data_IF_327501749567
#
_entry.id   IF_327501749567
#
_cell.length_a   1.000
_cell.length_b   1.000
_cell.length_c   1.000
_cell.angle_alpha   90.00
_cell.angle_beta   90.00
_cell.angle_gamma   90.00
#
_symmetry.space_group_name_H-M   'P 1'
#
loop_
_entity.id
_entity.type
_entity.pdbx_description
1 polymer ?
#
# COMPACT_ATOMS: atom_id res chain seq x y z
N UNK A 1 -20.72 -7.12 6.38
CA UNK A 1 -20.37 -5.84 6.31
C UNK A 1 -19.64 -5.65 5.40
N UNK A 2 -20.00 -4.08 4.81
CA UNK A 2 -18.75 -3.67 3.39
C UNK A 2 -18.05 -3.43 3.74
N UNK A 3 -16.74 -3.59 2.83
CA UNK A 3 -15.34 -2.92 3.39
C UNK A 3 -15.00 -1.64 2.99
N UNK A 4 -15.69 -1.31 1.81
CA UNK A 4 -16.06 0.13 1.03
C UNK A 4 -17.42 0.89 0.70
N UNK A 5 -18.21 1.19 1.95
CA UNK A 5 -19.15 2.02 1.05
C UNK A 5 -18.88 3.52 1.06
N UNK A 6 -18.59 4.29 -0.20
CA UNK A 6 -18.28 5.45 -0.19
C UNK A 6 -17.21 6.16 0.24
N UNK A 7 -16.22 7.50 -0.41
CA UNK A 7 -14.98 8.03 -0.33
C UNK A 7 -15.19 8.65 1.66
N UNK A 8 -16.67 9.00 2.36
CA UNK A 8 -16.67 8.82 3.68
C UNK A 8 -16.39 7.75 4.30
N UNK A 9 -16.59 6.56 4.26
CA UNK A 9 -16.42 5.37 4.85
C UNK A 9 -14.82 4.70 5.24
N UNK A 10 -14.04 5.50 4.31
CA UNK A 10 -12.17 5.04 4.10
C UNK A 10 -12.16 6.30 5.07
N UNK A 11 -12.82 7.14 5.50
CA UNK A 11 -11.90 8.02 6.90
C UNK A 11 -12.59 7.35 8.02
N UNK A 12 -12.93 6.82 8.27
CA UNK A 12 -13.62 6.03 9.74
C UNK A 12 -13.13 5.26 10.14
N UNK A 13 -12.40 4.26 9.68
CA UNK A 13 -11.05 3.17 9.59
C UNK A 13 -9.98 3.08 8.91
N UNK A 14 -9.77 4.66 8.52
CA UNK A 14 -8.04 4.93 8.23
C UNK A 14 -7.08 5.34 9.33
N UNK A 15 -6.00 5.11 9.50
CA UNK A 15 -5.14 5.69 10.32
C UNK A 15 -4.07 5.65 9.65
N UNK A 16 -3.17 7.08 9.59
CA UNK A 16 -1.90 7.05 9.04
C UNK A 16 -0.73 6.13 9.13
N UNK A 17 0.10 6.38 9.15
CA UNK A 17 1.36 5.23 8.75
C UNK A 17 1.76 6.13 10.11
N UNK A 18 2.23 7.23 10.16
CA UNK A 18 3.26 7.74 11.49
C UNK A 18 2.08 7.60 12.73
N UNK A 19 0.43 7.68 12.83
CA UNK A 19 -0.05 7.47 13.67
C UNK A 19 -0.25 5.88 14.54
N UNK A 20 -0.69 4.80 13.52
CA UNK A 20 -0.14 3.56 13.86
C UNK A 20 1.00 3.80 14.12
N UNK A 21 2.65 4.02 13.98
CA UNK A 21 3.60 3.68 14.42
C UNK A 21 3.54 4.39 16.03
N UNK A 22 3.45 6.00 15.92
CA UNK A 22 3.17 6.23 17.54
C UNK A 22 2.38 5.59 18.68
N UNK A 23 1.60 4.96 18.20
CA UNK A 23 0.33 3.64 18.71
C UNK A 23 1.13 2.72 18.96
N UNK A 24 2.39 2.28 18.44
CA UNK A 24 3.49 0.82 18.29
C UNK A 24 2.32 -0.51 17.96
N UNK A 25 1.43 0.41 16.45
CA UNK A 25 0.75 -0.96 16.24
C UNK A 25 1.46 -1.07 14.51
N UNK A 26 2.35 -0.41 14.01
CA UNK A 26 3.57 -0.41 12.96
C UNK A 26 4.72 -0.26 13.16
N UNK A 27 5.93 -0.84 12.87
CA UNK A 27 6.87 -0.93 12.60
C UNK A 27 7.49 -0.44 11.62
N UNK A 28 8.46 0.49 11.27
CA UNK A 28 8.95 1.16 9.35
C UNK A 28 10.06 1.12 9.60
N UNK A 29 11.11 -0.23 9.41
CA UNK A 29 12.39 0.43 8.96
C UNK A 29 12.62 0.94 7.68
N UNK A 30 13.07 2.05 7.33
CA UNK A 30 13.44 2.30 5.99
C UNK A 30 15.11 2.52 6.01
N UNK A 31 15.66 2.03 4.88
CA UNK A 31 16.95 2.36 4.55
C UNK A 31 16.63 3.82 3.70
N UNK A 32 18.16 4.46 3.53
CA UNK A 32 18.50 5.55 2.95
C UNK A 32 17.72 5.80 1.58
N UNK A 33 17.01 7.26 1.20
CA UNK A 33 16.18 7.19 -0.03
C UNK A 33 15.36 6.44 0.46
N UNK A 34 14.51 5.58 0.89
CA UNK A 34 13.39 4.59 0.64
C UNK A 34 11.62 5.40 0.55
N UNK A 35 12.22 6.83 1.22
CA UNK A 35 10.80 7.58 1.08
C UNK A 35 10.29 8.08 -0.59
N UNK A 36 11.28 7.91 -1.28
CA UNK A 36 11.18 7.89 -2.58
C UNK A 36 10.65 7.08 -3.30
N UNK A 37 10.74 5.96 -3.05
CA UNK A 37 9.86 4.66 -3.85
C UNK A 37 8.26 5.16 -3.68
N UNK A 38 8.08 5.69 -3.05
CA UNK A 38 6.56 6.16 -2.94
C UNK A 38 5.92 7.49 -4.14
N UNK A 39 6.72 7.51 -5.04
CA UNK A 39 6.51 7.89 -6.33
C UNK A 39 6.03 7.52 -7.28
N UNK A 40 6.80 5.91 -6.84
CA UNK A 40 6.15 5.12 -7.95
C UNK A 40 4.94 4.48 -7.67
N UNK A 41 3.93 4.71 -6.52
CA UNK A 41 3.06 4.25 -6.21
C UNK A 41 1.47 5.17 -6.72
N UNK A 42 0.66 5.27 -7.31
CA UNK A 42 -0.64 5.97 -7.16
C UNK A 42 -2.06 5.28 -6.76
N UNK A 43 -2.06 5.28 -5.38
CA UNK A 43 -2.75 4.14 -4.79
C UNK A 43 -4.72 5.12 -5.54
N UNK A 44 -5.11 4.59 -6.67
CA UNK A 44 -6.13 5.57 -7.16
C UNK A 44 -7.38 4.70 -6.60
N UNK A 45 -8.52 5.82 -5.97
CA UNK A 45 -9.54 4.97 -5.99
C UNK A 45 -10.22 4.08 -6.46
N UNK A 46 -10.26 4.68 -7.41
CA UNK A 46 -10.98 3.54 -8.93
C UNK A 46 -10.31 1.78 -8.74
N UNK A 47 -9.52 1.75 -9.17
CA UNK A 47 -8.43 0.61 -8.51
C UNK A 47 -8.53 0.08 -7.24
N UNK A 48 -8.82 0.60 -6.31
CA UNK A 48 -9.01 -0.15 -4.64
C UNK A 48 -11.10 -0.62 -4.89
N UNK A 49 -11.37 0.27 -5.41
CA UNK A 49 -12.74 -0.50 -5.63
C UNK A 49 -12.89 -1.60 -6.78
N UNK A 50 -12.32 -1.44 -7.41
CA UNK A 50 -12.13 -2.80 -8.68
C UNK A 50 -12.00 -3.83 -7.95
N UNK A 51 -10.68 -3.53 -7.19
CA UNK A 51 -10.22 -4.68 -6.19
C UNK A 51 -11.32 -5.12 -5.44
N UNK A 52 -11.64 -4.31 -4.52
CA UNK A 52 -12.93 -4.79 -3.86
C UNK A 52 -14.28 -5.82 -3.99
N UNK A 53 -14.72 -5.08 -4.95
CA UNK A 53 -15.81 -5.28 -5.70
C UNK A 53 -15.32 -6.54 -6.00
N UNK A 54 -13.91 -7.26 -7.31
CA UNK A 54 -14.19 -7.89 -7.83
C UNK A 54 -13.87 -9.45 -6.53
N UNK A 55 -13.31 -8.53 -5.45
CA UNK A 55 -12.82 -9.92 -4.27
C UNK A 55 -14.24 -10.10 -3.57
N UNK A 56 -14.97 -9.11 -3.30
CA UNK A 56 -16.26 -9.61 -2.96
C UNK A 56 -17.36 -10.25 -3.48
N UNK A 57 -17.11 -10.48 -5.07
CA UNK A 57 -17.98 -11.49 -6.13
C UNK A 57 -17.58 -12.38 -5.89
N UNK A 58 -16.17 -12.87 -5.47
CA UNK A 58 -15.42 -13.80 -5.72
C UNK A 58 -15.15 -14.57 -4.31
N UNK A 59 -15.24 -14.23 -2.95
CA UNK A 59 -14.57 -14.36 -1.58
C UNK A 59 -15.56 -13.50 -0.49
N UNK A 60 -15.46 -14.17 0.83
CA UNK A 60 -15.79 -13.82 1.89
C UNK A 60 -14.22 -13.11 2.68
N UNK A 61 -13.61 -12.04 1.89
CA UNK A 61 -12.22 -11.60 2.39
C UNK A 61 -12.60 -11.60 3.84
N UNK A 62 -12.97 -11.15 4.67
CA UNK A 62 -13.33 -10.77 6.10
C UNK A 62 -12.76 -12.30 6.79
N UNK A 63 -13.43 -13.29 6.19
CA UNK A 63 -13.39 -14.92 6.90
C UNK A 63 -11.95 -15.30 5.88
N UNK A 64 -10.71 -15.09 5.41
CA UNK A 64 -9.78 -15.39 5.13
C UNK A 64 -8.94 -15.19 5.90
N UNK A 65 -8.12 -16.22 6.21
CA UNK A 65 -6.76 -15.72 7.02
C UNK A 65 -5.51 -14.85 7.06
N UNK A 66 -4.85 -14.45 7.51
CA UNK A 66 -4.56 -13.19 7.53
C UNK A 66 -3.21 -13.43 5.91
N UNK A 67 -2.36 -14.76 6.28
CA UNK A 67 -1.53 -14.23 4.58
C UNK A 67 -2.25 -14.74 3.83
N UNK A 68 -3.43 -15.32 3.37
CA UNK A 68 -4.49 -14.81 1.92
C UNK A 68 -4.61 -13.45 1.96
N UNK A 69 -5.05 -13.30 2.84
CA UNK A 69 -5.44 -11.56 2.76
C UNK A 69 -3.86 -10.70 2.39
N UNK A 70 -3.46 -10.98 3.06
CA UNK A 70 -1.87 -9.88 2.90
C UNK A 70 -1.42 -10.43 1.22
N UNK A 71 -1.61 -12.01 0.77
CA UNK A 71 -1.53 -12.42 -0.76
C UNK A 71 -2.47 -11.28 -1.82
N UNK A 72 -3.45 -11.75 -1.68
CA UNK A 72 -4.04 -10.91 -2.43
C UNK A 72 -4.11 -9.65 -2.19
N UNK A 73 -3.65 -8.48 -1.43
CA UNK A 73 -3.15 -7.52 -1.34
C UNK A 73 -1.61 -7.10 -2.34
N UNK A 74 -0.90 -8.06 -2.31
CA UNK A 74 0.20 -7.91 -2.85
C UNK A 74 -0.07 -8.54 -4.15
N UNK A 75 -0.52 -9.56 -4.86
CA UNK A 75 -0.50 -10.03 -6.32
C UNK A 75 -1.39 -9.44 -6.64
N UNK A 76 -2.77 -9.04 -6.27
CA UNK A 76 -3.89 -7.94 -7.09
C UNK A 76 -3.87 -6.74 -7.12
N UNK A 77 -3.71 -6.04 -5.50
CA UNK A 77 -4.09 -4.81 -5.42
C UNK A 77 -2.69 -3.99 -6.08
N UNK A 78 -1.86 -4.61 -5.52
CA UNK A 78 -0.27 -3.55 -4.88
C UNK A 78 0.52 -2.93 -6.65
N UNK A 79 0.12 -4.00 -7.32
CA UNK A 79 1.10 -4.23 -8.76
C UNK A 79 0.00 -3.15 -9.79
N UNK A 80 -1.32 -2.94 -9.81
CA UNK A 80 -1.89 -2.04 -9.88
C UNK A 80 -1.58 -0.36 -9.78
N UNK A 81 -1.55 -0.70 -8.45
CA UNK A 81 -0.75 0.71 -7.57
C UNK A 81 0.74 1.59 -8.47
N UNK A 82 1.39 0.34 -9.11
CA UNK A 82 2.47 0.33 -9.11
C UNK A 82 2.60 1.39 -10.75
N UNK A 83 3.94 1.96 -10.99
CA UNK A 83 4.18 2.64 -11.86
C UNK A 83 5.86 2.78 -12.21
N UNK A 84 5.70 1.59 -13.05
CA UNK A 84 7.51 1.52 -13.55
C UNK A 84 8.63 2.90 -13.88
N UNK A 85 7.26 3.46 -14.77
CA UNK A 85 7.88 4.52 -15.57
C UNK A 85 8.47 5.64 -14.53
N UNK A 86 7.80 5.78 -13.23
CA UNK A 86 8.82 6.80 -12.34
C UNK A 86 9.81 5.95 -11.78
N UNK A 87 10.28 4.82 -11.99
CA UNK A 87 10.87 4.15 -10.83
C UNK A 87 12.84 4.57 -10.87
N UNK A 88 13.12 5.20 -12.28
CA UNK A 88 14.52 5.96 -12.57
C UNK A 88 14.33 7.26 -11.16
N UNK A 89 12.95 7.96 -11.06
CA UNK A 89 13.24 9.12 -10.06
C UNK A 89 13.52 8.66 -8.80
N UNK A 90 13.59 7.88 -8.29
CA UNK A 90 14.14 7.13 -7.05
C UNK A 90 15.45 6.68 -6.86
N UNK A 91 16.40 7.29 -8.10
CA UNK A 91 17.84 6.94 -8.24
C UNK A 91 17.94 5.23 -8.08
N UNK A 92 17.24 4.56 -7.85
CA UNK A 92 17.98 3.08 -7.98
C UNK A 92 16.85 2.32 -8.97
N UNK A 93 17.71 0.98 -9.37
CA UNK A 93 16.60 0.17 -10.20
C UNK A 93 15.91 -0.82 -9.69
N UNK A 94 16.40 -1.30 -8.42
CA UNK A 94 15.47 -2.25 -7.50
C UNK A 94 15.27 -1.88 -5.94
N UNK A 95 14.61 -2.34 -5.56
CA UNK A 95 13.74 -2.06 -3.90
C UNK A 95 13.69 -3.37 -3.67
N UNK A 96 13.64 -3.70 -2.43
CA UNK A 96 13.54 -4.90 -1.74
C UNK A 96 12.73 -4.50 -0.68
N UNK A 97 11.41 -5.02 -0.74
CA UNK A 97 10.44 -4.60 1.05
C UNK A 97 9.82 -5.83 1.40
N UNK A 98 9.97 -5.58 2.53
CA UNK A 98 9.36 -6.62 3.53
C UNK A 98 8.40 -6.48 4.37
N UNK A 99 7.43 -7.10 4.27
CA UNK A 99 5.82 -7.29 5.14
C UNK A 99 6.49 -8.19 6.19
N UNK A 100 5.94 -8.16 7.42
CA UNK A 100 6.15 -8.54 8.63
C UNK A 100 4.81 -8.38 9.04
N UNK A 101 3.61 -9.09 9.05
CA UNK A 101 2.19 -9.10 9.68
C UNK A 101 2.24 -10.06 10.72
N UNK A 102 1.14 -9.56 11.64
CA UNK A 102 0.92 -10.74 12.88
C UNK A 102 1.89 -11.46 13.11
N UNK A 103 3.39 -10.58 13.12
CA UNK A 103 4.25 -11.38 13.74
C UNK A 103 4.88 -12.73 13.02
N UNK A 104 4.42 -13.10 12.44
CA UNK A 104 4.27 -14.60 11.35
C UNK A 104 4.39 -14.60 10.54
N UNK A 105 3.70 -13.81 9.65
CA UNK A 105 3.41 -14.04 8.08
C UNK A 105 4.61 -12.95 7.59
N UNK A 106 5.48 -13.76 7.21
CA UNK A 106 6.70 -12.52 6.40
C UNK A 106 6.22 -12.85 4.60
N UNK A 107 6.43 -11.99 3.96
CA UNK A 107 6.84 -11.48 2.44
C UNK A 107 7.74 -10.54 2.02
N UNK A 108 8.50 -10.70 0.95
CA UNK A 108 9.35 -10.53 0.67
C UNK A 108 9.59 -9.92 -0.90
N UNK A 109 9.18 -8.81 -1.06
CA UNK A 109 9.15 -8.33 -2.56
C UNK A 109 10.59 -7.46 -3.41
N UNK A 110 10.55 -7.65 -4.63
CA UNK A 110 11.34 -7.23 -5.03
C UNK A 110 10.30 -6.21 -6.13
N UNK A 111 10.95 -4.82 -5.98
CA UNK A 111 10.24 -3.69 -7.19
C UNK A 111 11.47 -3.59 -7.80
N UNK A 112 11.31 -3.33 -9.02
CA UNK A 112 12.21 -3.08 -10.23
C UNK A 112 11.36 -2.97 -11.44
N UNK A 113 12.00 -2.38 -12.96
CA UNK A 113 11.15 -2.35 -13.85
C UNK A 113 10.15 -3.37 -14.71
N UNK A 114 10.39 -4.41 -14.34
CA UNK A 114 9.45 -5.55 -14.53
C UNK A 114 8.28 -5.59 -14.04
N UNK A 115 7.73 -5.22 -12.63
CA UNK A 115 6.74 -4.33 -11.61
C UNK A 115 7.41 -4.72 -10.15
N UNK A 116 5.96 -5.44 -9.59
CA UNK A 116 6.42 -6.09 -8.47
C UNK A 116 6.51 -8.02 -8.06
N UNK A 117 7.40 -8.29 -7.69
CA UNK A 117 7.14 -9.38 -7.59
C UNK A 117 7.78 -10.55 -6.10
N UNK A 118 7.30 -11.29 -5.64
CA UNK A 118 7.26 -12.17 -4.43
C UNK A 118 9.03 -12.93 -4.70
N UNK A 119 9.90 -12.51 -3.76
CA UNK A 119 11.16 -13.68 -3.96
C UNK A 119 10.87 -14.07 -2.39
N UNK A 120 11.16 -15.66 -2.54
CA UNK A 120 11.35 -16.41 -1.80
C UNK A 120 12.99 -16.16 -1.19
N UNK A 121 13.14 -16.02 0.16
CA UNK A 121 14.53 -16.87 0.70
C UNK A 121 15.61 -15.46 0.64
N UNK A 122 15.19 -14.62 0.58
CA UNK A 122 16.13 -13.60 0.72
C UNK A 122 17.53 -13.22 2.16
N UNK A 123 18.17 -13.69 2.25
CA UNK A 123 19.13 -12.88 2.77
C UNK A 123 19.66 -11.57 2.49
N UNK A 124 19.30 -11.07 1.87
CA UNK A 124 19.41 -10.04 1.07
C UNK A 124 18.25 -9.12 2.60
N UNK A 125 19.12 -8.07 3.19
CA UNK A 125 18.43 -6.92 4.13
C UNK A 125 17.47 -6.30 3.18
N UNK A 126 16.19 -6.06 3.55
CA UNK A 126 15.63 -5.33 2.89
C UNK A 126 15.83 -3.88 3.16
N UNK A 127 15.38 -2.98 1.71
CA UNK A 127 15.55 -1.44 1.79
C UNK A 127 14.44 -0.97 3.03
N UNK A 128 13.00 -1.66 3.00
CA UNK A 128 12.45 -1.20 3.53
C UNK A 128 11.00 -2.57 4.20
N UNK A 129 11.74 -2.07 5.51
CA UNK A 129 10.43 -3.34 6.50
C UNK A 129 9.66 -2.55 6.97
N UNK A 130 8.37 -3.11 7.00
CA UNK A 130 6.94 -2.86 7.99
C UNK A 130 6.97 -3.76 8.07
N UNK A 131 6.32 -3.75 9.89
CA UNK A 131 5.92 -4.91 10.68
C UNK A 131 4.54 -4.23 11.03
N UNK A 132 3.89 -5.15 11.22
CA UNK A 132 2.19 -4.44 11.53
C UNK A 132 1.44 -5.45 11.65
N UNK A 133 0.31 -5.48 12.07
CA UNK A 133 -0.89 -6.77 12.10
C UNK A 133 -2.09 -6.23 11.01
N UNK A 134 -2.86 -7.22 10.17
CA UNK A 134 -3.51 -7.19 9.20
C UNK A 134 -4.23 -5.75 9.07
N UNK A 135 -5.24 -5.60 10.04
CA UNK A 135 -6.15 -4.99 10.07
C UNK A 135 -5.59 -3.15 10.19
N UNK A 136 -4.36 -3.06 10.94
CA UNK A 136 -3.86 -1.79 10.60
C UNK A 136 -2.92 -1.35 9.69
N UNK A 137 -2.78 -2.71 8.45
CA UNK A 137 -2.05 -2.33 7.03
C UNK A 137 -3.31 -2.49 6.14
N UNK A 138 -4.56 -2.57 5.92
CA UNK A 138 -5.28 -2.49 5.58
C UNK A 138 -6.06 -1.22 5.91
N UNK A 139 -6.12 -0.38 7.24
CA UNK A 139 -5.69 0.77 7.95
C UNK A 139 -5.45 1.89 7.30
N UNK A 140 -3.66 1.40 7.00
CA UNK A 140 -3.12 2.61 6.51
C UNK A 140 -3.02 2.83 5.31
N UNK A 141 -3.40 1.72 4.03
CA UNK A 141 -3.49 1.18 2.78
C UNK A 141 -4.96 2.33 2.86
N UNK A 142 -5.53 2.00 3.19
CA UNK A 142 -7.33 3.24 3.14
C UNK A 142 -6.80 4.80 3.61
N UNK A 143 -5.73 5.04 3.86
CA UNK A 143 -4.94 6.20 4.68
C UNK A 143 -4.50 6.83 3.08
N UNK A 144 -3.53 6.09 2.69
CA UNK A 144 -3.17 6.21 1.45
C UNK A 144 -3.62 6.45 0.02
N UNK A 145 -4.45 5.95 0.29
CA UNK A 145 -5.89 6.09 -0.95
C UNK A 145 -6.39 7.39 -0.62
N UNK A 146 -6.91 7.49 0.32
CA UNK A 146 -7.45 9.36 0.66
C UNK A 146 -6.78 9.99 0.73
N UNK A 147 -5.19 10.13 1.11
CA UNK A 147 -4.57 11.37 1.31
C UNK A 147 -4.26 11.83 -0.35
N UNK A 148 -3.68 10.73 -1.30
CA UNK A 148 -3.22 10.36 -2.82
C UNK A 148 -4.28 11.70 -3.07
N UNK A 149 -6.03 11.65 -3.05
CA UNK A 149 -6.75 11.91 -3.48
C UNK A 149 -7.18 13.34 -2.69
N UNK A 150 -6.62 13.68 -1.49
CA UNK A 150 -6.86 15.42 -1.00
C UNK A 150 -6.06 15.98 -1.54
N UNK A 151 -4.52 15.49 -1.69
CA UNK A 151 -3.61 16.39 -2.28
C UNK A 151 -3.76 16.62 -3.46
N UNK A 152 -4.10 16.04 -4.16
CA UNK A 152 -5.01 16.19 -6.05
C UNK A 152 -6.01 17.32 -5.93
N UNK A 153 -6.86 17.11 -5.14
CA UNK A 153 -8.29 18.14 -4.69
C UNK A 153 -7.54 19.69 -4.66
N UNK A 154 -6.28 19.93 -3.79
CA UNK A 154 -6.03 20.77 -3.62
C UNK A 154 -5.06 21.61 -4.17
N UNK A 155 -5.10 21.03 -5.80
CA UNK A 155 -4.24 21.69 -6.51
C UNK A 155 -4.92 21.71 -7.82
N UNK A 156 -6.26 22.09 -7.07
CA UNK A 156 -7.35 23.19 -8.48
C UNK A 156 -6.20 24.14 -9.05
N UNK A 157 -6.63 24.47 -10.44
CA UNK A 157 -5.54 25.78 -10.96
C UNK A 157 -6.33 27.23 -10.51
N UNK A 158 -6.01 28.17 -10.19
CA UNK A 158 -6.55 29.10 -10.01
C UNK A 158 -6.95 29.89 -11.54
N UNK A 159 -8.20 29.47 -11.53
CA UNK A 159 -8.80 30.28 -12.82
C UNK A 159 -8.31 31.56 -13.15
N UNK A 160 -8.14 31.48 -14.68
CA UNK A 160 -7.68 33.18 -14.91
C UNK A 160 -7.62 34.36 -14.26
N UNK A 161 -6.50 35.17 -14.52
CA UNK A 161 -6.97 36.16 -13.85
C UNK A 161 -7.26 36.75 -15.65
N UNK A 162 -8.75 37.47 -15.64
CA UNK A 162 -9.37 38.02 -16.70
C UNK A 162 -8.84 39.54 -16.53
#
# INVERSE_FOLDING_TARGET
MQFIDQAAAYRAKAVSPDAAIAAGRARLDAGPGAERLAVCFRPELEIATAFDRSIHARLKFDALPTDRKLDLMIDELLPRFFHPEALPMTGRARWVLRFVVDGTVTRTLQVDESGIRRIDGGDAPPDMLLETDIVTLMAMLRFCIADHHRSRKGRAVPSGQT
#
